data_IF_013566706700
#
_entry.id   IF_013566706700
#
_cell.length_a   1.000
_cell.length_b   1.000
_cell.length_c   1.000
_cell.angle_alpha   90.00
_cell.angle_beta   90.00
_cell.angle_gamma   90.00
#
_symmetry.space_group_name_H-M   'P 1'
#
loop_
_entity.id
_entity.type
_entity.pdbx_description
1 polymer ?
#
# COMPACT_ATOMS: atom_id res chain seq x y z
N UNK A 1 13.79 -21.64 25.43
CA UNK A 1 14.66 -20.40 25.62
C UNK A 1 13.56 -19.22 25.23
N UNK A 2 13.77 -18.14 26.07
CA UNK A 2 12.91 -17.06 25.30
C UNK A 2 14.13 -16.21 24.91
N UNK A 3 14.12 -15.41 23.64
CA UNK A 3 14.84 -14.97 22.93
C UNK A 3 14.59 -13.41 22.20
N UNK A 4 14.99 -12.41 22.95
CA UNK A 4 14.67 -11.20 23.11
C UNK A 4 15.73 -10.27 21.93
N UNK A 5 15.68 -9.81 20.94
CA UNK A 5 16.65 -9.11 19.99
C UNK A 5 16.53 -7.86 20.46
N UNK A 6 16.02 -7.14 20.78
CA UNK A 6 16.36 -5.95 21.40
C UNK A 6 16.76 -5.81 22.74
N UNK A 7 16.96 -6.77 22.98
CA UNK A 7 17.91 -7.03 25.09
C UNK A 7 18.99 -7.44 24.64
N UNK A 8 19.14 -8.85 23.83
CA UNK A 8 19.90 -9.54 23.49
C UNK A 8 19.82 -11.06 24.16
N UNK A 9 18.73 -10.92 25.05
CA UNK A 9 18.10 -11.84 25.97
C UNK A 9 18.11 -13.36 24.70
N UNK A 10 18.80 -14.47 25.66
CA UNK A 10 18.50 -15.67 24.57
C UNK A 10 19.41 -15.81 23.43
N UNK A 11 19.88 -14.94 22.99
CA UNK A 11 21.25 -15.48 21.89
C UNK A 11 21.94 -16.21 21.56
N UNK A 12 22.95 -15.83 22.91
CA UNK A 12 23.93 -17.08 22.58
C UNK A 12 23.39 -18.49 22.78
N UNK A 13 22.33 -18.71 23.45
CA UNK A 13 21.49 -19.84 23.75
C UNK A 13 20.50 -20.05 22.54
N UNK A 14 20.51 -19.46 21.65
CA UNK A 14 19.70 -19.65 19.84
C UNK A 14 20.44 -19.81 19.32
N UNK A 15 21.81 -19.47 19.69
CA UNK A 15 23.13 -19.72 18.17
C UNK A 15 23.89 -20.79 18.90
N UNK A 16 23.91 -21.51 19.89
CA UNK A 16 24.32 -22.71 20.08
C UNK A 16 23.43 -23.96 19.64
N UNK A 17 21.87 -23.60 20.44
CA UNK A 17 21.31 -25.02 20.17
C UNK A 17 21.29 -25.22 18.85
N UNK A 18 21.36 -25.32 17.73
CA UNK A 18 21.73 -25.79 16.35
C UNK A 18 22.91 -26.81 16.43
N UNK A 19 24.33 -26.17 17.49
CA UNK A 19 25.13 -26.34 16.90
C UNK A 19 25.37 -28.02 17.74
N UNK A 20 24.76 -28.00 18.46
CA UNK A 20 24.27 -29.12 19.58
C UNK A 20 23.31 -30.07 18.88
N UNK A 21 22.32 -29.55 17.95
CA UNK A 21 21.36 -30.57 17.31
C UNK A 21 22.02 -31.07 16.10
N UNK A 22 23.09 -30.52 15.28
CA UNK A 22 23.82 -30.84 14.28
C UNK A 22 24.58 -32.00 14.85
N UNK A 23 25.19 -32.26 15.92
CA UNK A 23 25.59 -33.61 16.94
C UNK A 23 24.94 -34.60 17.05
N UNK A 24 23.50 -33.94 16.81
CA UNK A 24 22.56 -35.27 17.21
C UNK A 24 21.93 -36.14 16.25
N UNK A 25 21.76 -37.53 16.27
CA UNK A 25 21.46 -38.28 15.45
C UNK A 25 19.63 -37.49 14.69
N UNK A 26 19.39 -37.33 14.09
CA UNK A 26 17.91 -36.88 13.42
C UNK A 26 17.11 -37.34 14.17
N UNK A 27 16.19 -36.40 15.45
CA UNK A 27 14.45 -36.77 15.90
C UNK A 27 14.01 -36.88 14.66
N UNK A 28 12.73 -38.14 15.54
CA UNK A 28 11.70 -38.13 14.59
C UNK A 28 10.93 -37.03 12.93
N UNK A 29 10.98 -37.24 11.75
CA UNK A 29 10.70 -35.89 10.88
C UNK A 29 9.09 -36.42 11.56
N UNK A 30 9.00 -34.82 12.16
CA UNK A 30 7.79 -34.73 12.09
C UNK A 30 6.84 -33.95 11.23
N UNK A 31 6.70 -35.06 10.15
CA UNK A 31 6.00 -34.38 8.98
C UNK A 31 4.76 -34.24 8.82
N UNK A 32 4.12 -32.53 8.55
CA UNK A 32 2.84 -32.15 8.51
C UNK A 32 2.50 -33.46 7.50
N UNK A 33 0.96 -33.76 7.93
CA UNK A 33 0.24 -34.53 6.71
C UNK A 33 -0.52 -33.66 6.11
N UNK A 34 -0.80 -33.81 4.85
CA UNK A 34 -1.55 -33.52 3.78
C UNK A 34 -3.17 -33.63 3.38
N UNK A 35 -3.14 -35.08 4.25
CA UNK A 35 -4.55 -35.70 4.10
C UNK A 35 -4.53 -36.57 2.88
N UNK A 36 -5.19 -37.72 3.12
CA UNK A 36 -4.83 -39.13 1.76
C UNK A 36 -4.81 -38.59 0.30
N UNK A 37 -5.61 -38.08 0.18
CA UNK A 37 -5.47 -37.67 -1.19
C UNK A 37 -3.86 -36.65 -1.64
N UNK A 38 -3.66 -35.63 -0.93
CA UNK A 38 -2.61 -34.98 -1.17
C UNK A 38 -1.26 -35.91 -0.55
N UNK A 39 -1.71 -36.68 0.23
CA UNK A 39 -0.35 -37.89 0.28
C UNK A 39 0.02 -38.70 -0.48
N UNK A 40 -1.32 -39.63 -1.27
CA UNK A 40 -1.24 -40.00 -2.42
C UNK A 40 -0.25 -39.41 -3.56
N UNK A 41 -0.85 -38.05 -3.73
CA UNK A 41 -0.12 -37.29 -5.12
C UNK A 41 1.27 -37.10 -4.54
N UNK A 42 1.81 -36.91 -3.29
CA UNK A 42 3.24 -36.48 -2.95
C UNK A 42 3.58 -37.90 -2.67
N UNK A 43 3.22 -39.07 -2.78
CA UNK A 43 3.99 -40.29 -2.71
C UNK A 43 4.42 -40.75 -4.36
N UNK A 44 3.37 -40.44 -5.39
CA UNK A 44 3.49 -40.74 -6.44
C UNK A 44 4.34 -39.68 -7.13
N UNK A 45 4.58 -38.83 -6.92
CA UNK A 45 5.86 -37.52 -7.44
C UNK A 45 6.90 -38.28 -6.68
N UNK A 46 6.88 -38.41 -5.62
CA UNK A 46 8.10 -39.04 -5.05
C UNK A 46 8.57 -40.24 -5.15
N UNK A 47 7.88 -40.83 -5.93
CA UNK A 47 8.11 -42.63 -6.52
C UNK A 47 8.80 -41.93 -8.30
N UNK A 48 8.23 -41.12 -8.38
CA UNK A 48 9.10 -40.75 -9.74
C UNK A 48 10.19 -40.06 -9.40
N UNK A 49 10.55 -38.80 -8.71
CA UNK A 49 11.25 -38.40 -8.63
C UNK A 49 12.54 -39.48 -7.81
N UNK A 50 12.03 -40.21 -7.04
CA UNK A 50 13.32 -41.79 -6.79
C UNK A 50 14.13 -42.42 -7.96
N UNK A 51 13.26 -41.93 -8.54
CA UNK A 51 14.10 -42.80 -10.00
C UNK A 51 14.66 -41.81 -10.64
N UNK A 52 15.51 -41.11 -10.48
CA UNK A 52 16.63 -39.83 -10.99
C UNK A 52 17.61 -39.39 -9.26
N UNK A 53 18.47 -40.21 -9.29
CA UNK A 53 19.64 -40.23 -8.26
C UNK A 53 20.56 -38.91 -8.42
N UNK A 54 20.43 -38.44 -9.23
CA UNK A 54 21.17 -36.97 -9.36
C UNK A 54 19.74 -35.85 -8.56
N UNK A 55 18.66 -35.36 -8.70
CA UNK A 55 17.71 -35.06 -7.59
C UNK A 55 17.70 -35.34 -6.29
N UNK A 56 17.76 -36.70 -5.91
CA UNK A 56 17.39 -36.85 -4.55
C UNK A 56 18.89 -36.87 -4.30
N UNK A 57 20.08 -36.69 -4.85
CA UNK A 57 21.11 -36.24 -3.82
C UNK A 57 21.35 -35.09 -3.62
N UNK A 58 20.57 -34.21 -4.48
CA UNK A 58 20.29 -32.78 -3.91
C UNK A 58 19.65 -32.12 -3.11
N UNK A 59 18.08 -32.60 -3.07
CA UNK A 59 16.77 -32.66 -2.97
C UNK A 59 16.24 -33.53 -1.71
N UNK A 60 15.97 -32.87 -0.59
CA UNK A 60 14.75 -33.81 -0.30
C UNK A 60 13.68 -34.13 -0.91
N UNK A 61 12.96 -35.65 -1.42
CA UNK A 61 12.20 -35.73 -2.60
C UNK A 61 10.76 -35.76 -1.89
N UNK A 62 10.74 -35.59 -0.58
CA UNK A 62 9.41 -35.52 0.09
C UNK A 62 9.30 -33.33 -0.22
N UNK A 63 9.98 -33.17 0.39
CA UNK A 63 10.17 -31.18 -0.41
C UNK A 63 10.01 -30.74 -1.45
N UNK A 64 10.67 -31.69 -2.55
CA UNK A 64 10.21 -31.67 -3.94
C UNK A 64 8.83 -31.59 -4.24
N UNK A 65 8.52 -32.65 -4.16
CA UNK A 65 6.71 -33.22 -4.44
C UNK A 65 5.97 -32.12 -3.79
N UNK A 66 5.95 -31.66 -2.59
CA UNK A 66 5.34 -30.75 -1.79
C UNK A 66 5.39 -29.72 -2.59
N UNK A 67 6.38 -29.22 -2.94
CA UNK A 67 6.44 -27.51 -3.83
C UNK A 67 6.16 -28.05 -4.98
N UNK A 68 6.41 -28.89 -5.73
CA UNK A 68 5.87 -28.97 -7.15
C UNK A 68 3.91 -29.21 -7.18
N UNK A 69 3.59 -29.63 -6.52
CA UNK A 69 2.30 -29.99 -6.20
C UNK A 69 1.55 -28.21 -6.08
N UNK A 70 2.43 -27.32 -5.18
CA UNK A 70 1.90 -25.88 -4.96
C UNK A 70 1.84 -25.16 -6.14
N UNK A 71 2.52 -25.67 -7.03
CA UNK A 71 3.05 -24.86 -8.63
C UNK A 71 4.21 -24.31 -8.43
N UNK A 72 4.90 -24.35 -7.25
CA UNK A 72 6.07 -23.53 -7.10
C UNK A 72 7.21 -23.53 -8.66
N UNK A 73 7.33 -22.37 -9.49
CA UNK A 73 7.77 -22.09 -10.40
C UNK A 73 9.49 -22.54 -10.00
N UNK A 74 10.12 -21.90 -8.95
CA UNK A 74 11.50 -22.24 -8.61
C UNK A 74 11.12 -24.32 -8.40
N UNK A 75 10.61 -24.99 -8.05
CA UNK A 75 10.78 -25.89 -7.66
C UNK A 75 10.32 -26.80 -9.75
N UNK A 76 9.72 -26.32 -10.50
CA UNK A 76 9.81 -27.08 -11.52
C UNK A 76 10.76 -26.50 -12.41
N UNK A 77 11.60 -25.69 -12.55
CA UNK A 77 12.69 -24.97 -12.96
C UNK A 77 14.24 -25.92 -12.48
N UNK A 78 13.81 -26.57 -11.07
CA UNK A 78 14.53 -27.43 -10.44
C UNK A 78 14.74 -28.49 -11.43
N UNK A 79 13.62 -29.55 -11.75
CA UNK A 79 13.80 -30.55 -12.28
C UNK A 79 13.04 -30.50 -14.15
N UNK A 80 13.79 -29.06 -14.27
CA UNK A 80 13.52 -28.39 -15.96
C UNK A 80 15.02 -29.86 -16.95
N UNK A 81 15.79 -29.94 -16.02
CA UNK A 81 16.97 -31.04 -17.12
C UNK A 81 16.31 -32.29 -16.53
N UNK A 82 15.70 -32.63 -15.78
CA UNK A 82 15.39 -34.28 -14.99
C UNK A 82 14.83 -35.10 -16.75
N UNK A 83 15.23 -35.99 -16.44
CA UNK A 83 14.59 -36.90 -17.29
C UNK A 83 13.07 -37.88 -16.75
N UNK A 84 12.77 -37.40 -15.71
CA UNK A 84 11.73 -37.83 -15.10
C UNK A 84 10.73 -36.04 -15.12
N UNK A 85 10.95 -35.15 -15.30
CA UNK A 85 9.79 -33.94 -15.87
C UNK A 85 8.38 -34.60 -16.51
N UNK A 86 8.64 -35.14 -18.23
CA UNK A 86 7.34 -35.56 -18.54
C UNK A 86 6.21 -36.39 -17.69
N UNK A 87 6.73 -37.36 -16.75
CA UNK A 87 6.29 -38.19 -15.77
C UNK A 87 5.53 -37.69 -14.59
N UNK A 88 6.54 -36.20 -13.75
CA UNK A 88 5.99 -35.45 -12.99
C UNK A 88 4.58 -34.72 -13.59
N UNK A 89 4.65 -33.89 -14.81
CA UNK A 89 3.73 -32.88 -15.38
C UNK A 89 2.54 -33.90 -15.65
N UNK A 90 2.95 -35.01 -16.14
CA UNK A 90 1.71 -36.01 -16.20
C UNK A 90 0.04 -35.96 -15.16
N UNK A 91 1.20 -35.61 -13.62
CA UNK A 91 0.61 -36.11 -12.87
C UNK A 91 -0.12 -34.70 -12.49
N UNK A 92 0.77 -33.55 -11.98
CA UNK A 92 0.66 -31.90 -12.03
C UNK A 92 -0.86 -31.99 -12.74
N UNK A 93 -0.58 -32.13 -14.09
CA UNK A 93 -1.99 -31.84 -14.69
C UNK A 93 -3.36 -32.83 -14.77
N UNK A 94 -3.16 -33.69 -13.81
CA UNK A 94 -4.33 -34.93 -13.89
C UNK A 94 -4.80 -34.01 -12.23
N UNK A 95 -4.16 -33.03 -11.88
CA UNK A 95 -4.61 -32.62 -10.33
C UNK A 95 -4.99 -31.30 -10.88
N UNK A 96 -6.14 -30.57 -9.62
CA UNK A 96 -7.01 -29.36 -9.58
C UNK A 96 -5.36 -28.72 -8.48
N UNK A 97 -4.66 -27.80 -8.93
CA UNK A 97 -3.21 -27.11 -8.10
C UNK A 97 -3.94 -26.20 -7.34
N UNK A 98 -4.67 -25.66 -7.92
CA UNK A 98 -5.42 -23.96 -7.11
C UNK A 98 -6.07 -24.75 -5.63
N UNK A 99 -7.06 -26.14 -6.25
CA UNK A 99 -7.62 -26.51 -4.75
C UNK A 99 -6.71 -27.30 -4.01
N UNK A 100 -5.41 -28.11 -4.85
CA UNK A 100 -4.58 -28.69 -3.88
C UNK A 100 -3.60 -27.98 -3.34
N UNK A 101 -3.66 -26.62 -3.88
CA UNK A 101 -2.37 -25.70 -3.15
C UNK A 101 -3.28 -25.29 -1.56
N UNK A 102 -4.37 -24.60 -1.66
CA UNK A 102 -5.32 -24.53 -1.12
C UNK A 102 -5.87 -25.37 0.08
N UNK A 103 -5.95 -27.09 0.17
CA UNK A 103 -6.10 -27.65 1.17
C UNK A 103 -5.24 -28.18 2.00
N UNK A 104 -4.05 -27.98 1.23
CA UNK A 104 -2.59 -28.09 1.96
C UNK A 104 -2.04 -27.05 2.76
N UNK A 105 -2.44 -25.79 2.47
CA UNK A 105 -2.70 -24.69 2.93
C UNK A 105 -3.28 -24.55 4.08
N UNK A 106 -4.60 -25.07 4.28
CA UNK A 106 -5.82 -25.10 5.47
C UNK A 106 -4.93 -26.34 6.46
N UNK A 107 -4.41 -27.30 5.97
CA UNK A 107 -3.85 -28.55 7.03
C UNK A 107 -2.84 -27.81 7.38
N UNK A 108 -1.62 -26.80 6.84
CA UNK A 108 -0.66 -26.22 7.73
C UNK A 108 -1.20 -25.57 8.52
N UNK A 109 -2.19 -24.75 8.56
CA UNK A 109 -3.29 -23.82 9.77
C UNK A 109 -3.69 -25.06 10.72
N UNK A 110 -4.36 -25.80 10.49
CA UNK A 110 -4.72 -26.74 11.09
C UNK A 110 -3.62 -27.41 11.98
N UNK A 111 -2.82 -27.86 11.51
CA UNK A 111 -1.99 -28.64 12.45
C UNK A 111 -1.48 -27.11 13.87
N UNK A 112 -0.83 -26.14 13.12
CA UNK A 112 -0.51 -24.57 13.86
C UNK A 112 -1.75 -24.75 14.83
N UNK A 113 -3.07 -24.55 14.64
CA UNK A 113 -4.14 -24.81 15.39
C UNK A 113 -4.16 -25.18 16.54
N UNK A 114 -3.86 -26.98 16.10
CA UNK A 114 -3.34 -27.68 17.01
C UNK A 114 -2.56 -27.64 18.44
N UNK A 115 -1.48 -27.27 17.59
CA UNK A 115 -0.28 -27.19 18.36
C UNK A 115 -0.18 -26.20 19.42
N UNK A 116 -0.41 -24.45 18.88
CA UNK A 116 -1.04 -23.29 19.73
C UNK A 116 -1.31 -23.74 21.12
N UNK A 117 -2.51 -24.36 21.40
CA UNK A 117 -3.11 -24.48 22.88
C UNK A 117 -1.93 -25.47 23.62
N UNK A 118 -1.07 -26.47 23.20
CA UNK A 118 -0.44 -26.92 23.43
C UNK A 118 0.42 -26.93 24.27
N UNK A 119 1.20 -25.30 23.32
CA UNK A 119 2.53 -25.37 23.75
C UNK A 119 2.60 -23.60 24.36
N UNK A 120 1.22 -22.85 24.03
CA UNK A 120 0.81 -21.69 24.88
C UNK A 120 -0.10 -21.75 25.61
N UNK A 121 0.29 -21.72 26.58
CA UNK A 121 -0.11 -21.77 28.27
C UNK A 121 -0.62 -20.86 28.67
N UNK A 122 -0.24 -19.16 28.67
CA UNK A 122 -0.50 -18.08 28.56
C UNK A 122 -0.10 -17.08 27.18
N UNK A 123 -0.91 -16.75 26.60
CA UNK A 123 -1.36 -15.56 25.48
C UNK A 123 -1.75 -14.62 26.47
N UNK A 124 -0.36 -13.83 26.93
CA UNK A 124 -0.85 -12.74 27.55
C UNK A 124 -1.43 -11.30 26.84
N UNK A 125 -2.59 -11.66 26.75
CA UNK A 125 -3.27 -10.78 26.16
C UNK A 125 -3.43 -9.16 27.01
N UNK A 126 -2.31 -8.21 27.07
CA UNK A 126 -2.11 -7.09 27.53
C UNK A 126 -2.69 -6.42 26.67
N UNK A 127 -3.72 -6.38 26.79
CA UNK A 127 -4.20 -5.30 25.21
C UNK A 127 -3.89 -3.65 25.99
N UNK A 128 -2.66 -3.60 24.87
CA UNK A 128 -2.50 -2.25 24.81
C UNK A 128 -3.25 -1.07 24.75
N UNK A 129 -2.98 -0.19 25.09
CA UNK A 129 -3.34 1.03 24.51
C UNK A 129 -3.67 1.33 22.85
N UNK A 130 -2.79 0.71 22.31
CA UNK A 130 -2.65 0.47 20.75
C UNK A 130 -3.77 -0.40 20.16
N UNK A 131 -4.15 -1.50 21.35
CA UNK A 131 -4.79 -2.16 20.50
C UNK A 131 -6.07 -2.30 20.65
N UNK A 132 -6.90 -1.26 21.69
CA UNK A 132 -7.96 -0.53 21.90
C UNK A 132 -8.43 0.27 21.26
N UNK A 133 -7.06 1.42 20.41
CA UNK A 133 -7.30 2.19 19.37
C UNK A 133 -6.91 1.64 18.26
N UNK A 134 -6.65 0.31 17.60
CA UNK A 134 -6.79 -0.47 16.64
C UNK A 134 -7.83 -0.92 16.43
N UNK A 135 -8.60 -1.61 17.81
CA UNK A 135 -9.94 -2.13 17.44
C UNK A 135 -11.30 -1.06 16.77
N UNK A 136 -11.04 0.04 17.84
CA UNK A 136 -12.05 1.16 17.29
C UNK A 136 -12.03 1.60 16.00
N UNK A 137 -10.40 1.96 15.78
CA UNK A 137 -10.23 2.71 14.17
C UNK A 137 -10.36 1.49 13.18
N UNK A 138 -10.18 0.18 13.03
CA UNK A 138 -10.59 -0.91 12.07
C UNK A 138 -11.77 -1.51 12.62
N UNK A 139 -13.13 -0.63 13.28
CA UNK A 139 -13.97 -1.36 12.66
C UNK A 139 -14.88 -0.74 11.85
N UNK A 140 -15.85 -1.69 11.23
CA UNK A 140 -15.85 -1.51 9.77
C UNK A 140 -16.95 -0.23 9.54
N UNK A 141 -17.74 0.12 10.46
CA UNK A 141 -18.58 1.12 10.60
C UNK A 141 -17.36 2.55 10.76
N UNK A 142 -17.07 2.24 12.04
CA UNK A 142 -16.49 3.54 12.48
C UNK A 142 -15.31 4.01 11.81
N UNK A 143 -14.52 2.67 11.28
CA UNK A 143 -13.17 3.29 10.47
C UNK A 143 -13.20 4.39 8.90
N UNK A 144 -13.96 4.32 8.55
CA UNK A 144 -14.40 5.46 7.50
C UNK A 144 -14.72 6.98 8.02
N UNK A 145 -15.40 7.49 8.97
CA UNK A 145 -15.96 8.11 9.47
C UNK A 145 -14.97 8.59 10.59
N UNK A 146 -14.36 8.03 11.00
CA UNK A 146 -12.82 8.50 11.58
C UNK A 146 -11.49 8.69 10.79
N UNK A 147 -11.79 8.32 9.72
CA UNK A 147 -10.81 8.86 8.64
C UNK A 147 -10.89 9.83 8.60
N UNK A 148 -12.12 10.07 7.66
CA UNK A 148 -12.47 11.74 6.94
C UNK A 148 -11.87 12.59 8.30
N UNK A 149 -12.18 12.18 9.37
CA UNK A 149 -12.02 13.42 10.51
C UNK A 149 -10.87 13.41 10.55
N UNK A 150 -10.15 12.82 10.65
CA UNK A 150 -8.50 12.44 10.75
C UNK A 150 -7.89 13.68 9.37
N UNK A 151 -8.56 13.00 8.29
CA UNK A 151 -8.02 13.68 7.11
C UNK A 151 -8.61 15.00 7.16
N UNK A 152 -10.03 15.48 7.78
CA UNK A 152 -10.45 16.69 7.97
C UNK A 152 -9.45 17.70 8.67
N UNK A 153 -9.01 16.98 10.41
CA UNK A 153 -8.27 17.12 11.46
C UNK A 153 -7.17 17.74 10.08
N UNK A 154 -5.98 16.95 9.70
CA UNK A 154 -5.05 17.61 8.36
C UNK A 154 -5.21 18.41 8.07
N UNK A 155 -6.37 18.93 7.30
CA UNK A 155 -6.28 19.32 6.57
C UNK A 155 -5.83 21.11 7.45
N UNK A 156 -7.36 21.26 7.93
CA UNK A 156 -7.61 22.09 9.05
C UNK A 156 -5.97 22.81 9.54
N UNK A 157 -5.45 21.44 10.29
CA UNK A 157 -4.24 21.76 10.78
C UNK A 157 -3.26 22.74 9.90
N UNK A 158 -2.95 22.22 8.64
CA UNK A 158 -2.18 22.15 7.56
C UNK A 158 -2.79 24.06 7.30
N UNK A 159 -4.51 23.96 6.75
CA UNK A 159 -4.79 25.57 6.71
C UNK A 159 -3.91 26.49 7.87
N UNK A 160 -4.78 25.94 8.92
CA UNK A 160 -4.82 27.40 10.39
C UNK A 160 -2.82 27.32 10.59
N UNK A 161 -2.15 26.32 10.30
CA UNK A 161 -0.47 26.66 10.56
C UNK A 161 0.12 27.15 9.39
N UNK A 162 -0.62 27.12 8.45
CA UNK A 162 0.17 27.64 7.04
C UNK A 162 -0.29 29.09 6.57
N UNK A 163 -1.30 29.41 7.28
CA UNK A 163 -2.31 31.03 7.07
C UNK A 163 -1.21 31.94 7.14
N UNK A 164 -0.46 31.47 8.65
CA UNK A 164 0.26 33.06 9.24
C UNK A 164 1.76 33.52 8.05
N UNK A 165 2.27 31.94 7.88
CA UNK A 165 3.50 32.06 7.08
C UNK A 165 2.67 32.77 5.57
N UNK A 166 1.39 31.94 4.78
CA UNK A 166 0.95 32.71 3.65
C UNK A 166 0.52 34.28 3.84
N UNK A 167 0.19 34.54 4.74
CA UNK A 167 0.23 36.25 4.70
C UNK A 167 1.70 36.51 5.05
N UNK A 168 2.55 36.39 5.57
CA UNK A 168 3.66 37.23 5.50
C UNK A 168 4.47 37.13 4.41
N UNK A 169 4.60 35.97 3.40
CA UNK A 169 4.97 35.95 1.98
C UNK A 169 4.20 37.21 1.08
N UNK A 170 2.98 36.79 1.69
CA UNK A 170 2.44 37.56 0.70
C UNK A 170 1.94 39.37 0.77
N UNK A 171 2.55 39.89 2.27
CA UNK A 171 2.62 41.30 2.24
C UNK A 171 4.46 41.23 1.98
N UNK A 172 5.47 40.45 2.43
CA UNK A 172 6.75 40.44 1.70
C UNK A 172 6.76 40.63 0.27
N UNK A 173 6.17 40.27 -0.63
CA UNK A 173 5.64 39.82 -1.89
C UNK A 173 5.24 41.57 -2.30
N UNK A 174 3.91 41.98 -1.99
CA UNK A 174 3.31 43.09 -2.08
C UNK A 174 4.47 44.36 -1.64
N UNK A 175 5.12 44.17 -0.69
CA UNK A 175 6.28 45.34 -0.43
C UNK A 175 7.30 45.50 -1.48
N UNK A 176 7.86 44.43 -2.13
CA UNK A 176 8.55 44.35 -2.95
C UNK A 176 7.95 44.71 -4.25
N UNK A 177 6.58 44.44 -4.39
CA UNK A 177 6.02 44.86 -6.08
C UNK A 177 5.55 46.38 -5.77
N UNK A 178 5.20 47.01 -4.51
CA UNK A 178 4.96 48.28 -4.63
C UNK A 178 6.40 49.43 -4.22
N UNK A 179 7.60 48.86 -3.86
CA UNK A 179 8.70 49.64 -3.71
C UNK A 179 9.19 49.71 -5.27
N UNK A 180 8.90 48.36 -6.48
CA UNK A 180 8.91 48.48 -7.48
C UNK A 180 8.35 49.60 -8.63
N UNK A 181 6.93 49.58 -7.84
CA UNK A 181 6.20 50.33 -9.08
C UNK A 181 6.58 52.15 -8.36
N UNK A 182 6.93 52.22 -7.19
CA UNK A 182 7.59 53.90 -6.71
C UNK A 182 8.89 53.96 -6.61
N UNK A 183 9.75 53.36 -7.35
CA UNK A 183 11.11 52.99 -8.23
C UNK A 183 11.63 54.45 -8.97
N UNK A 184 10.53 54.74 -9.84
CA UNK A 184 10.63 55.98 -10.86
C UNK A 184 11.04 55.18 -12.22
N UNK A 185 10.59 53.75 -12.05
CA UNK A 185 11.55 53.24 -13.47
C UNK A 185 10.15 53.71 -14.58
N UNK A 186 11.01 54.56 -15.58
CA UNK A 186 10.79 54.49 -16.60
C UNK A 186 11.11 53.34 -18.10
N UNK A 187 10.74 52.96 -19.06
CA UNK A 187 8.52 53.11 -19.06
C UNK A 187 8.11 52.60 -18.08
N UNK A 188 7.01 53.21 -17.87
CA UNK A 188 5.64 52.01 -16.65
C UNK A 188 5.47 51.01 -16.89
N UNK A 189 5.02 50.64 -18.03
CA UNK A 189 4.80 49.04 -18.61
C UNK A 189 6.00 48.13 -18.17
N UNK A 190 7.24 48.17 -17.75
CA UNK A 190 8.65 47.63 -17.35
C UNK A 190 8.22 47.59 -16.13
N UNK A 191 7.88 48.96 -15.29
CA UNK A 191 7.76 48.76 -13.60
C UNK A 191 6.64 47.74 -13.79
N UNK A 192 5.62 47.61 -14.43
CA UNK A 192 4.12 46.52 -14.01
C UNK A 192 4.51 45.36 -14.16
N UNK A 193 5.56 45.31 -15.32
CA UNK A 193 5.77 43.70 -15.71
C UNK A 193 6.49 43.54 -14.53
N UNK A 194 7.75 44.10 -14.13
CA UNK A 194 8.38 43.58 -13.02
C UNK A 194 7.79 43.17 -11.52
N UNK A 195 6.52 44.34 -11.37
CA UNK A 195 6.10 44.29 -9.93
C UNK A 195 5.06 43.29 -9.69
N UNK A 196 4.04 43.48 -10.51
CA UNK A 196 2.81 42.73 -10.58
C UNK A 196 3.25 41.10 -11.71
N UNK A 197 3.46 41.77 -12.25
CA UNK A 197 3.97 40.07 -13.39
C UNK A 197 4.71 39.36 -12.58
N UNK A 198 6.26 39.93 -12.17
CA UNK A 198 7.39 38.74 -12.32
C UNK A 198 7.30 38.83 -10.58
N UNK A 199 7.15 39.80 -9.52
CA UNK A 199 7.14 39.32 -8.55
C UNK A 199 6.00 39.30 -7.90
N UNK A 200 4.72 39.63 -8.08
CA UNK A 200 3.12 38.92 -8.05
C UNK A 200 2.69 37.50 -8.70
N UNK A 201 3.23 37.13 -9.90
CA UNK A 201 3.50 36.03 -10.31
C UNK A 201 4.12 35.04 -9.04
N UNK A 202 5.86 35.35 -9.12
CA UNK A 202 6.60 34.53 -8.27
C UNK A 202 5.69 34.58 -6.56
N UNK A 203 5.27 35.32 -6.27
CA UNK A 203 4.28 35.44 -4.74
C UNK A 203 3.20 34.80 -4.71
N UNK A 204 2.87 34.55 -5.78
CA UNK A 204 1.73 33.62 -5.94
C UNK A 204 2.12 32.43 -5.49
N UNK A 205 3.59 31.68 -6.34
CA UNK A 205 3.97 30.25 -6.22
C UNK A 205 4.43 30.28 -5.18
N UNK A 206 5.13 31.26 -4.09
CA UNK A 206 5.72 31.08 -3.62
C UNK A 206 4.90 30.79 -1.97
N UNK A 207 3.61 31.57 -2.14
CA UNK A 207 2.76 31.53 -0.90
C UNK A 207 2.43 29.95 -0.82
N UNK A 208 2.43 29.04 -1.94
CA UNK A 208 1.82 27.40 -1.35
C UNK A 208 2.94 26.28 -0.60
N UNK A 209 4.28 27.11 -0.65
CA UNK A 209 5.80 26.60 -0.36
C UNK A 209 5.14 25.58 0.92
N UNK A 210 4.86 27.28 2.04
CA UNK A 210 4.16 26.27 3.43
C UNK A 210 3.42 25.42 3.67
N UNK A 211 2.14 25.61 2.85
CA UNK A 211 1.07 24.92 2.70
C UNK A 211 1.66 23.61 2.15
N UNK A 212 2.19 23.62 1.12
CA UNK A 212 2.47 21.90 0.32
C UNK A 212 3.86 21.22 1.63
N UNK A 213 4.96 22.11 2.14
CA UNK A 213 5.32 21.89 3.56
C UNK A 213 5.11 20.97 4.86
N UNK A 214 4.01 22.00 5.18
CA UNK A 214 2.77 20.96 6.41
C UNK A 214 1.92 20.34 5.79
N UNK A 215 1.59 20.04 5.07
CA UNK A 215 0.91 18.89 4.28
C UNK A 215 1.79 17.60 4.33
N UNK A 216 2.81 17.48 3.62
CA UNK A 216 3.60 16.89 3.58
C UNK A 216 4.19 16.20 4.84
N UNK A 217 4.91 17.59 5.73
CA UNK A 217 5.25 17.04 6.95
C UNK A 217 3.66 16.08 8.28
N UNK A 218 2.66 16.63 8.27
CA UNK A 218 1.62 16.03 8.64
C UNK A 218 1.33 14.87 7.93
N UNK A 219 1.08 14.04 6.42
CA UNK A 219 1.01 12.96 6.28
C UNK A 219 2.73 12.30 6.38
N UNK A 220 3.56 12.76 6.56
CA UNK A 220 4.75 11.75 7.09
C UNK A 220 4.58 11.05 8.37
N UNK A 221 4.22 11.81 9.03
CA UNK A 221 3.86 11.51 10.28
C UNK A 221 2.91 10.63 10.56
N UNK A 222 1.57 10.61 9.68
CA UNK A 222 0.80 9.61 9.82
C UNK A 222 1.24 8.31 9.01
N UNK A 223 1.83 8.19 7.59
CA UNK A 223 2.78 7.26 7.31
C UNK A 223 3.62 6.46 8.75
N UNK A 224 4.76 7.13 9.53
CA UNK A 224 5.13 6.90 10.48
C UNK A 224 4.40 5.90 11.37
N UNK A 225 3.53 6.45 11.93
CA UNK A 225 2.20 6.14 12.98
C UNK A 225 1.36 4.83 12.38
N UNK A 226 2.08 4.32 11.12
CA UNK A 226 1.19 3.45 10.43
C UNK A 226 -0.37 2.92 10.37
N UNK A 227 -1.13 4.53 10.47
CA UNK A 227 -2.34 4.70 10.68
C UNK A 227 -2.61 4.88 8.25
N UNK A 228 -1.93 5.31 7.81
CA UNK A 228 -2.10 5.29 6.43
C UNK A 228 -2.17 3.31 6.00
N UNK A 229 -1.76 2.88 6.63
CA UNK A 229 -1.28 1.12 6.15
C UNK A 229 -2.80 0.57 6.65
N UNK A 230 -3.60 0.69 8.00
CA UNK A 230 -4.60 0.87 8.72
C UNK A 230 -5.94 1.46 7.66
N UNK A 231 -5.51 2.38 7.02
CA UNK A 231 -6.27 3.54 6.37
C UNK A 231 -6.50 2.57 4.99
N UNK A 232 -5.69 2.19 4.46
CA UNK A 232 -6.02 1.78 3.52
C UNK A 232 -6.33 0.19 3.18
N UNK A 233 -6.07 -0.64 4.58
CA UNK A 233 -7.18 -2.32 4.85
C UNK A 233 -8.19 -1.47 4.61
N UNK A 234 -9.13 -0.96 5.24
CA UNK A 234 -10.56 -0.23 5.12
C UNK A 234 -11.38 0.16 4.13
N UNK A 235 -9.90 0.82 3.40
CA UNK A 235 -10.50 1.10 1.78
C UNK A 235 -10.23 0.54 0.69
N UNK A 236 -9.65 -1.19 1.24
CA UNK A 236 -9.00 -2.08 0.01
C UNK A 236 -10.97 -2.66 -0.73
N UNK A 237 -11.64 -3.18 0.26
CA UNK A 237 -12.95 -3.44 -0.16
C UNK A 237 -13.77 -2.14 -1.28
N UNK A 238 -13.45 -0.86 -0.82
CA UNK A 238 -14.24 -0.21 -1.81
C UNK A 238 -13.67 0.20 -3.46
N UNK A 239 -11.79 0.00 -3.18
CA UNK A 239 -10.93 -0.09 -4.37
C UNK A 239 -11.12 -0.83 -4.98
N UNK A 240 -11.13 -2.21 -4.68
CA UNK A 240 -11.39 -3.39 -4.90
C UNK A 240 -12.71 -3.61 -5.96
N UNK A 241 -14.04 -3.28 -5.21
CA UNK A 241 -14.87 -3.26 -6.48
C UNK A 241 -14.96 -2.29 -7.37
N UNK A 242 -13.69 -1.21 -7.55
CA UNK A 242 -13.70 -0.04 -8.75
C UNK A 242 -12.54 -0.99 -9.60
N UNK A 243 -12.08 -1.76 -9.64
CA UNK A 243 -10.78 -2.63 -9.67
C UNK A 243 -9.86 -2.43 -9.39
N UNK A 244 -9.15 -1.92 -8.47
CA UNK A 244 -8.18 -1.54 -7.79
C UNK A 244 -7.56 -2.01 -6.57
N UNK A 245 -6.21 -2.20 -6.76
CA UNK A 245 -5.71 -2.34 -5.41
C UNK A 245 -5.81 -1.36 -4.53
N UNK A 246 -6.17 -1.72 -2.73
CA UNK A 246 -5.88 -0.92 -1.66
C UNK A 246 -4.86 0.22 -1.32
N UNK A 247 -3.92 -0.48 -2.28
CA UNK A 247 -2.65 0.48 -2.10
C UNK A 247 -2.90 1.73 -3.15
N UNK A 248 -3.25 1.52 -4.24
CA UNK A 248 -3.43 3.03 -4.98
C UNK A 248 -4.64 4.01 -4.29
N UNK A 249 -5.39 3.59 -3.00
CA UNK A 249 -6.12 4.10 -2.56
C UNK A 249 -4.95 5.89 -1.31
N UNK A 250 -3.62 4.94 -1.28
CA UNK A 250 -3.26 6.31 -0.20
C UNK A 250 -2.32 7.22 -1.42
N UNK A 251 -1.45 7.26 -2.70
CA UNK A 251 -1.54 8.22 -4.04
C UNK A 251 -3.16 9.06 -3.93
N UNK A 252 -4.07 8.46 -4.33
CA UNK A 252 -5.45 8.62 -4.39
C UNK A 252 -5.69 9.99 -3.54
N UNK A 253 -5.69 9.90 -1.80
CA UNK A 253 -6.33 10.62 -0.92
C UNK A 253 -5.20 11.15 -0.71
N UNK A 254 -3.64 11.18 -1.08
CA UNK A 254 -2.51 12.69 -0.80
C UNK A 254 -2.79 13.45 -2.18
N UNK A 255 -3.74 12.99 -3.31
CA UNK A 255 -3.88 13.90 -4.05
C UNK A 255 -4.96 14.89 -4.26
N UNK A 256 -5.74 14.56 -3.06
CA UNK A 256 -6.82 15.48 -2.81
C UNK A 256 -5.82 16.64 -2.34
N UNK A 257 -5.10 16.75 -1.62
CA UNK A 257 -4.06 17.38 -0.97
C UNK A 257 -3.22 18.47 -2.02
N UNK A 258 -2.28 17.38 -2.89
CA UNK A 258 -1.58 18.14 -3.28
C UNK A 258 -1.44 16.58 -5.08
N UNK A 259 -1.40 17.15 -5.42
CA UNK A 259 -1.14 15.80 -7.16
C UNK A 259 -0.06 15.42 -7.58
N UNK A 260 1.56 16.17 -7.17
CA UNK A 260 3.07 16.18 -7.03
C UNK A 260 2.92 15.01 -6.11
N UNK A 261 3.09 15.03 -5.23
CA UNK A 261 3.89 14.54 -4.12
C UNK A 261 2.81 12.76 -4.39
N UNK A 262 1.39 12.91 -4.28
CA UNK A 262 0.44 12.16 -4.49
C UNK A 262 0.84 10.84 -6.00
N UNK A 263 1.22 11.26 -6.95
CA UNK A 263 2.05 11.10 -8.02
C UNK A 263 3.43 10.30 -7.79
N UNK A 264 4.09 10.84 -6.92
CA UNK A 264 5.47 10.46 -6.43
C UNK A 264 5.04 9.15 -5.38
N UNK A 265 4.47 9.46 -4.68
CA UNK A 265 3.64 7.86 -3.95
C UNK A 265 3.31 6.84 -4.65
N UNK A 266 2.80 6.88 -6.06
CA UNK A 266 2.56 5.74 -6.83
C UNK A 266 3.51 4.60 -7.08
N UNK A 267 4.95 5.43 -6.68
CA UNK A 267 5.63 4.03 -6.75
C UNK A 267 5.76 3.25 -6.03
N UNK A 268 4.89 3.36 -4.43
CA UNK A 268 4.61 2.22 -4.01
C UNK A 268 3.51 1.02 -4.65
N UNK A 269 3.50 1.21 -5.98
CA UNK A 269 2.63 0.22 -6.42
C UNK A 269 3.45 -0.69 -7.21
N UNK A 270 3.66 -2.17 -6.53
CA UNK A 270 4.39 -3.12 -7.66
C UNK A 270 3.37 -3.25 -8.68
N UNK A 271 2.62 -3.59 -9.44
CA UNK A 271 2.11 -3.37 -10.74
C UNK A 271 2.08 -2.32 -11.33
N UNK A 272 2.46 -2.95 -12.69
CA UNK A 272 2.98 -1.23 -13.75
C UNK A 272 1.36 -0.57 -14.17
N UNK A 273 0.16 -1.67 -14.45
CA UNK A 273 -1.32 -1.13 -14.99
C UNK A 273 -1.74 -0.57 -13.58
N UNK A 274 -1.69 -1.26 -12.21
CA UNK A 274 -2.23 -0.45 -11.37
C UNK A 274 -1.71 0.93 -10.90
N UNK A 275 -0.48 1.18 -11.13
CA UNK A 275 0.33 2.19 -11.25
C UNK A 275 0.05 3.45 -12.16
N UNK A 276 -0.01 3.12 -13.16
CA UNK A 276 -0.30 3.79 -14.12
C UNK A 276 -2.10 4.27 -14.60
N UNK A 277 -2.93 3.45 -13.92
CA UNK A 277 -3.99 3.88 -13.65
C UNK A 277 -4.31 4.66 -12.58
N UNK A 278 -3.62 4.93 -11.36
CA UNK A 278 -3.63 5.96 -10.39
C UNK A 278 -3.07 6.79 -10.48
N UNK A 279 -2.18 7.30 -11.37
CA UNK A 279 -1.54 7.95 -11.74
C UNK A 279 -2.12 8.84 -13.08
N UNK A 280 -3.24 7.99 -13.75
CA UNK A 280 -4.14 8.77 -14.96
C UNK A 280 -5.52 9.36 -13.55
N UNK A 281 -5.65 8.74 -12.53
CA UNK A 281 -7.13 9.06 -12.25
C UNK A 281 -6.59 10.22 -11.05
N UNK A 282 -5.20 9.98 -10.65
CA UNK A 282 -4.84 11.00 -9.63
C UNK A 282 -5.33 12.98 -9.66
N UNK A 283 -5.40 12.90 -10.86
CA UNK A 283 -5.67 14.66 -11.82
C UNK A 283 -6.72 14.96 -11.52
N UNK A 284 -7.76 13.81 -11.49
CA UNK A 284 -9.31 14.27 -11.22
C UNK A 284 -9.85 14.44 -10.17
N UNK A 285 -8.93 14.14 -9.39
CA UNK A 285 -9.28 14.60 -7.53
C UNK A 285 -8.52 15.80 -7.02
N UNK A 286 -9.76 16.68 -6.99
CA UNK A 286 -9.69 18.02 -7.33
C UNK A 286 -8.48 18.34 -5.74
N UNK A 287 -7.50 19.20 -5.64
CA UNK A 287 -7.00 19.90 -4.63
C UNK A 287 -7.16 20.95 -4.38
N UNK A 288 -6.93 21.40 -3.33
CA UNK A 288 -7.40 23.05 -2.34
C UNK A 288 -6.93 24.14 -3.33
N UNK A 289 -5.84 23.52 -3.99
CA UNK A 289 -5.68 25.09 -4.85
C UNK A 289 -6.63 25.23 -5.97
N UNK A 290 -7.12 23.92 -6.40
CA UNK A 290 -8.21 24.64 -7.63
C UNK A 290 -9.63 25.03 -6.85
N UNK A 291 -9.38 24.89 -5.79
CA UNK A 291 -10.90 25.44 -4.96
C UNK A 291 -10.66 27.22 -5.55
N UNK A 292 -9.55 28.08 -5.14
CA UNK A 292 -9.94 29.22 -5.40
C UNK A 292 -10.40 29.65 -7.16
N UNK A 293 -9.99 29.16 -7.90
CA UNK A 293 -10.26 28.97 -9.59
C UNK A 293 -11.39 28.62 -9.67
N UNK A 294 -12.19 27.79 -9.09
CA UNK A 294 -13.19 27.12 -9.03
C UNK A 294 -14.36 28.61 -8.24
N UNK A 295 -14.16 28.74 -6.97
CA UNK A 295 -15.04 29.59 -6.76
C UNK A 295 -14.59 31.09 -7.09
N UNK A 296 -13.49 31.52 -8.09
CA UNK A 296 -13.60 32.69 -9.52
C UNK A 296 -14.23 32.71 -10.44
N UNK A 297 -14.39 31.45 -11.17
CA UNK A 297 -15.01 31.17 -12.43
C UNK A 297 -16.50 30.84 -12.01
N UNK A 298 -17.11 30.28 -10.77
CA UNK A 298 -18.10 30.24 -10.59
C UNK A 298 -19.37 31.34 -9.96
N UNK A 299 -18.31 32.62 -9.05
CA UNK A 299 -18.71 33.48 -9.03
C UNK A 299 -18.86 34.43 -9.75
N UNK A 300 -18.37 34.58 -10.88
CA UNK A 300 -18.35 35.16 -12.38
C UNK A 300 -19.30 34.49 -13.19
N UNK A 301 -19.94 33.95 -13.44
CA UNK A 301 -20.73 33.26 -13.83
C UNK A 301 -22.16 32.55 -13.56
N UNK A 302 -22.29 32.62 -12.24
CA UNK A 302 -23.41 31.60 -11.74
C UNK A 302 -23.22 32.70 -10.24
N UNK A 303 -23.14 33.74 -9.74
CA UNK A 303 -23.15 34.05 -8.86
C UNK A 303 -24.36 34.27 -7.69
N UNK A 304 -25.35 34.13 -7.97
CA UNK A 304 -26.46 32.92 -7.08
C UNK A 304 -26.47 31.72 -6.53
N UNK A 305 -25.36 31.01 -6.91
CA UNK A 305 -25.57 29.66 -7.13
C UNK A 305 -24.29 29.45 -6.67
N UNK A 306 -22.75 29.80 -6.72
CA UNK A 306 -22.08 29.78 -6.69
C UNK A 306 -21.69 28.58 -6.06
N UNK A 307 -21.41 28.56 -4.66
CA UNK A 307 -21.56 27.65 -3.94
C UNK A 307 -22.21 25.64 -4.29
N UNK A 308 -23.18 26.28 -5.13
CA UNK A 308 -23.84 24.45 -5.46
C UNK A 308 -23.06 23.84 -6.54
N UNK A 309 -22.42 25.27 -7.77
CA UNK A 309 -21.91 24.77 -8.75
C UNK A 309 -20.45 24.12 -8.26
N UNK A 310 -19.52 24.75 -7.16
CA UNK A 310 -18.28 23.85 -7.02
C UNK A 310 -18.60 22.98 -6.50
N UNK A 311 -19.43 22.95 -5.63
CA UNK A 311 -19.91 21.42 -5.07
C UNK A 311 -20.38 20.30 -6.06
N UNK A 312 -20.97 20.93 -6.89
CA UNK A 312 -21.30 20.24 -8.11
C UNK A 312 -20.04 19.43 -8.78
N UNK A 313 -19.07 20.52 -8.77
CA UNK A 313 -17.70 20.16 -9.89
C UNK A 313 -16.78 19.18 -8.62
N UNK A 314 -16.97 19.27 -7.45
CA UNK A 314 -16.46 18.63 -6.77
C UNK A 314 -16.79 16.71 -6.80
N UNK A 315 -18.67 16.90 -6.83
CA UNK A 315 -18.87 16.20 -6.90
C UNK A 315 -18.68 14.81 -8.13
N UNK A 316 -18.42 15.92 -9.76
CA UNK A 316 -18.64 15.04 -11.20
C UNK A 316 -17.23 15.08 -10.84
N UNK A 317 -15.81 15.62 -10.33
CA UNK A 317 -14.35 15.35 -10.09
C UNK A 317 -14.32 13.49 -9.82
N UNK A 318 -14.71 13.53 -8.69
CA UNK A 318 -15.13 12.21 -7.90
C UNK A 318 -16.03 11.05 -8.85
N UNK A 319 -16.39 11.87 -9.68
CA UNK A 319 -17.27 10.51 -10.31
C UNK A 319 -16.56 10.22 -11.78
N UNK A 320 -16.24 10.86 -12.11
CA UNK A 320 -14.77 11.04 -13.25
C UNK A 320 -14.09 10.11 -12.87
N UNK A 321 -13.62 10.12 -11.32
CA UNK A 321 -11.88 9.80 -11.39
C UNK A 321 -12.30 8.19 -10.97
N UNK A 322 -13.71 7.59 -10.39
CA UNK A 322 -14.01 6.26 -10.71
C UNK A 322 -14.12 5.58 -11.60
N UNK A 323 -14.84 6.93 -12.64
CA UNK A 323 -15.85 6.13 -13.64
C UNK A 323 -14.53 6.12 -14.69
N UNK A 324 -13.13 7.07 -14.59
CA UNK A 324 -12.23 7.32 -15.63
C UNK A 324 -11.19 5.57 -15.16
N UNK A 325 -11.47 5.16 -13.74
CA UNK A 325 -10.66 4.52 -13.03
C UNK A 325 -11.06 2.92 -13.55
N UNK A 326 -12.10 2.60 -13.40
CA UNK A 326 -13.44 1.59 -14.14
C UNK A 326 -13.07 1.36 -15.64
N UNK A 327 -13.03 2.65 -16.77
CA UNK A 327 -12.98 2.18 -17.62
C UNK A 327 -11.47 2.18 -18.48
N UNK A 328 -10.65 2.43 -17.97
CA UNK A 328 -9.30 2.43 -18.02
C UNK A 328 -8.44 0.77 -17.68
N UNK A 329 -9.30 0.21 -16.66
CA UNK A 329 -9.46 -0.98 -16.40
C UNK A 329 -9.72 -2.15 -17.29
N UNK A 330 -11.09 -1.56 -17.64
CA UNK A 330 -11.62 -2.34 -18.35
C UNK A 330 -11.03 -2.81 -20.26
N UNK A 331 -10.84 -1.23 -20.26
CA UNK A 331 -10.31 -0.85 -21.83
C UNK A 331 -9.05 -0.66 -22.43
N UNK A 332 -7.83 -0.31 -21.57
CA UNK A 332 -6.63 0.47 -22.02
C UNK A 332 -5.83 -0.60 -21.16
N UNK A 333 -5.94 -1.08 -19.88
CA UNK A 333 -4.79 -1.89 -19.09
C UNK A 333 -5.41 -3.02 -18.55
N UNK A 334 -6.09 -3.89 -19.07
CA UNK A 334 -6.35 -4.93 -18.69
C UNK A 334 -5.66 -5.87 -17.92
N UNK A 335 -6.00 -6.31 -16.34
CA UNK A 335 -5.25 -6.95 -15.25
C UNK A 335 -5.66 -7.43 -14.30
N UNK A 336 -5.93 -8.38 -13.52
CA UNK A 336 -6.38 -8.84 -12.28
C UNK A 336 -5.41 -7.47 -10.96
N UNK A 337 -6.59 -7.18 -10.34
CA UNK A 337 -5.61 -6.63 -9.45
C UNK A 337 -4.71 -7.42 -8.32
N UNK A 338 -3.43 -6.38 -8.11
CA UNK A 338 -2.17 -7.72 -7.47
C UNK A 338 -3.16 -8.07 -6.10
N UNK A 339 -3.31 -9.29 -5.58
CA UNK A 339 -3.27 -9.33 -4.08
C UNK A 339 -2.86 -8.69 -3.78
N UNK A 340 -3.52 -8.50 -2.46
CA UNK A 340 -2.99 -6.94 -0.95
C UNK A 340 -2.47 -7.84 -0.56
N UNK A 341 -1.23 -8.32 -0.50
CA UNK A 341 -0.26 -8.76 0.52
C UNK A 341 0.29 -7.68 1.10
N UNK A 342 -0.34 -6.88 2.25
CA UNK A 342 0.77 -6.14 3.45
C UNK A 342 1.15 -7.26 4.24
N UNK A 343 2.59 -6.73 4.44
CA UNK A 343 3.11 -7.85 5.46
C UNK A 343 2.19 -6.39 6.89
N UNK A 344 1.23 -7.05 7.28
CA UNK A 344 1.11 -5.91 8.30
C UNK A 344 2.42 -6.01 9.30
N UNK A 345 2.98 -4.51 10.26
CA UNK A 345 3.48 -4.94 10.93
C UNK A 345 2.62 -5.60 12.60
N UNK A 346 3.17 -6.87 12.18
CA UNK A 346 2.82 -7.27 13.54
C UNK A 346 3.54 -7.06 14.48
N UNK A 347 3.63 -6.29 15.69
CA UNK A 347 4.27 -6.64 17.39
C UNK A 347 3.76 -7.47 17.61
#
# INVERSE_FOLDING_TARGET
HRSVGSTGEGLDELLRAPLAEAETSPHHEHAVGYGDESERHIADIVTVLEGDPALTARYPPRWLAIRLLEGDGNALAKIAASPKKPAVDAILQSIDTENTEATMADRRYEVIGALLPQVCTTCVKEMNASDIIDRVVTDRWLGIPIFLALMWAAFELTFAVASPFMSAIDSIMGSCASYVAESGLEPAWLASLLGDGIIGGMGAVLIFIPNIFILLFILSLLEDSGYLARAAFVMDRLMYAIGLPGKSFIPMLIGFGCNVPAIMATRTIEDRNDRLITILVNPFMSCGARLPVYVLLAGAFFPAIAGTDVFILYVLGIVLAIGSAYLFRRTILPGKPAPFQIEMPWR
#
